data_IF_577868658870
#
_entry.id   IF_577868658870
#
_cell.length_a   1.000
_cell.length_b   1.000
_cell.length_c   1.000
_cell.angle_alpha   90.00
_cell.angle_beta   90.00
_cell.angle_gamma   90.00
#
_symmetry.space_group_name_H-M   'P 1'
#
loop_
_entity.id
_entity.type
_entity.pdbx_description
1 polymer ?
#
# COMPACT_ATOMS: atom_id res chain seq x y z
N UNK A 1 17.14 -43.92 21.94
CA UNK A 1 17.14 -43.69 20.63
C UNK A 1 15.32 -43.10 20.23
N UNK A 2 15.76 -41.69 19.82
CA UNK A 2 13.81 -41.42 19.57
C UNK A 2 13.90 -42.01 18.17
N UNK A 3 13.07 -42.38 18.02
CA UNK A 3 12.64 -42.66 16.37
C UNK A 3 12.59 -41.73 15.59
N UNK A 4 13.42 -41.96 14.23
CA UNK A 4 12.84 -41.49 12.72
C UNK A 4 12.04 -40.47 12.53
N UNK A 5 11.12 -41.38 12.75
CA UNK A 5 9.67 -40.88 12.73
C UNK A 5 9.06 -39.67 13.33
N UNK A 6 9.40 -39.74 14.28
CA UNK A 6 9.34 -38.44 15.34
C UNK A 6 10.41 -37.13 15.14
N UNK A 7 11.26 -37.68 14.72
CA UNK A 7 12.32 -36.45 14.29
C UNK A 7 11.88 -35.69 13.02
N UNK A 8 11.50 -36.79 11.82
CA UNK A 8 11.13 -36.21 10.76
C UNK A 8 9.35 -34.87 10.67
N UNK A 9 9.09 -35.56 11.60
CA UNK A 9 7.26 -34.91 11.95
C UNK A 9 8.03 -33.39 12.66
N UNK A 10 8.44 -33.44 13.71
CA UNK A 10 9.27 -32.20 14.40
C UNK A 10 10.07 -31.43 13.30
N UNK A 11 10.37 -32.01 12.41
CA UNK A 11 11.43 -31.07 11.10
C UNK A 11 10.21 -30.63 10.28
N UNK A 12 9.23 -30.95 9.89
CA UNK A 12 8.46 -31.01 8.94
C UNK A 12 7.29 -29.94 9.76
N UNK A 13 7.45 -30.27 10.82
CA UNK A 13 6.11 -28.94 11.65
C UNK A 13 6.52 -27.80 12.07
N UNK A 14 8.37 -27.90 11.88
CA UNK A 14 9.16 -26.21 12.28
C UNK A 14 9.40 -25.78 11.14
N UNK A 15 9.29 -26.18 9.91
CA UNK A 15 9.77 -25.84 8.10
C UNK A 15 8.10 -25.00 8.09
N UNK A 16 7.20 -26.04 8.61
CA UNK A 16 5.45 -25.46 8.33
C UNK A 16 5.92 -23.99 8.36
N UNK A 17 6.26 -23.87 10.38
CA UNK A 17 6.42 -22.66 10.88
C UNK A 17 7.10 -21.91 10.41
N UNK A 18 7.70 -21.77 9.12
CA UNK A 18 8.60 -20.62 8.79
C UNK A 18 10.26 -20.89 9.09
N UNK A 19 10.10 -22.19 10.15
CA UNK A 19 12.08 -22.34 10.23
C UNK A 19 12.97 -23.05 8.89
N UNK A 20 14.03 -22.33 8.89
CA UNK A 20 15.11 -22.68 7.48
C UNK A 20 16.15 -23.18 8.28
N UNK A 21 16.29 -24.25 7.99
CA UNK A 21 17.64 -24.88 8.15
C UNK A 21 19.49 -24.03 8.08
N UNK A 22 19.53 -23.50 8.83
CA UNK A 22 20.83 -22.63 8.90
C UNK A 22 22.29 -23.16 8.15
N UNK A 23 22.28 -24.37 8.09
CA UNK A 23 23.43 -25.11 7.68
C UNK A 23 23.24 -25.28 6.46
N UNK A 24 21.74 -25.40 5.71
CA UNK A 24 21.06 -25.59 4.48
C UNK A 24 21.48 -24.18 3.69
N UNK A 25 21.18 -23.18 3.92
CA UNK A 25 21.44 -21.64 3.45
C UNK A 25 22.59 -21.37 3.75
N UNK A 26 23.41 -22.12 4.09
CA UNK A 26 24.86 -21.67 3.99
C UNK A 26 25.71 -22.45 3.17
N UNK A 27 25.10 -23.70 2.85
CA UNK A 27 25.36 -24.64 1.79
C UNK A 27 24.98 -24.36 0.12
N UNK A 28 23.80 -23.16 0.39
CA UNK A 28 23.10 -22.58 -1.05
C UNK A 28 24.37 -21.29 -1.25
N UNK A 29 24.82 -20.67 -0.02
CA UNK A 29 25.61 -19.65 -0.32
C UNK A 29 27.04 -20.38 -0.91
N UNK A 30 27.46 -20.99 -0.93
CA UNK A 30 29.07 -21.95 -0.64
C UNK A 30 28.64 -22.19 -2.20
N UNK A 31 28.14 -23.25 -2.36
CA UNK A 31 27.61 -23.76 -3.86
C UNK A 31 27.42 -22.30 -4.67
N UNK A 32 26.62 -21.18 -4.59
CA UNK A 32 26.80 -19.79 -5.16
C UNK A 32 28.27 -19.48 -5.84
N UNK A 33 29.18 -19.29 -4.67
CA UNK A 33 30.17 -18.73 -4.43
C UNK A 33 30.98 -19.30 -5.34
N UNK A 34 31.14 -20.52 -5.29
CA UNK A 34 31.79 -21.94 -6.55
C UNK A 34 31.21 -21.41 -8.08
N UNK A 35 30.42 -21.32 -7.79
CA UNK A 35 30.09 -21.28 -9.21
C UNK A 35 30.30 -19.52 -10.20
N UNK A 36 30.03 -18.61 -9.28
CA UNK A 36 30.53 -17.72 -9.71
C UNK A 36 32.07 -17.51 -9.69
N UNK A 37 32.86 -17.96 -9.13
CA UNK A 37 34.33 -18.14 -8.95
C UNK A 37 34.68 -18.72 -10.21
N UNK A 38 34.06 -20.02 -10.65
CA UNK A 38 34.42 -21.16 -11.68
C UNK A 38 34.26 -19.56 -13.09
N UNK A 39 32.92 -19.10 -13.04
CA UNK A 39 32.63 -18.17 -14.15
C UNK A 39 33.95 -16.91 -14.64
N UNK A 40 34.09 -16.81 -12.97
CA UNK A 40 35.46 -15.09 -13.21
C UNK A 40 36.61 -15.96 -13.89
N UNK A 41 36.79 -17.07 -13.65
CA UNK A 41 38.27 -17.88 -13.63
C UNK A 41 37.97 -18.29 -15.17
N UNK A 42 37.02 -18.56 -16.37
CA UNK A 42 36.75 -18.65 -17.38
C UNK A 42 37.31 -17.17 -18.38
N UNK A 43 38.25 -18.16 -19.51
CA UNK A 43 38.30 -17.28 -20.50
C UNK A 43 37.64 -16.62 -21.46
N UNK A 44 36.32 -17.26 -21.36
CA UNK A 44 35.00 -16.75 -21.46
C UNK A 44 34.10 -15.91 -21.09
N UNK A 45 34.62 -14.29 -20.96
CA UNK A 45 33.38 -13.43 -20.13
C UNK A 45 31.56 -13.57 -20.53
N UNK A 46 31.42 -14.54 -21.78
CA UNK A 46 29.59 -15.14 -21.81
C UNK A 46 29.30 -15.84 -20.31
N UNK A 47 30.19 -16.56 -19.95
CA UNK A 47 29.93 -17.16 -18.91
C UNK A 47 29.72 -16.43 -17.79
N UNK A 48 29.76 -15.35 -17.52
CA UNK A 48 29.34 -14.56 -16.55
C UNK A 48 27.99 -14.22 -16.41
N UNK A 49 27.06 -14.14 -17.86
CA UNK A 49 25.79 -14.14 -18.18
C UNK A 49 24.51 -15.38 -18.35
N UNK A 50 25.45 -16.22 -18.01
CA UNK A 50 24.73 -17.51 -18.40
C UNK A 50 23.76 -17.39 -17.36
N UNK A 51 22.64 -18.24 -17.64
CA UNK A 51 21.52 -18.94 -16.35
C UNK A 51 21.68 -19.01 -15.09
N UNK A 52 22.68 -20.30 -15.33
CA UNK A 52 23.61 -20.74 -14.06
C UNK A 52 24.22 -19.47 -13.00
N UNK A 53 25.11 -18.82 -13.83
CA UNK A 53 25.67 -17.61 -12.84
C UNK A 53 25.06 -16.52 -12.65
N UNK A 54 23.95 -16.00 -13.53
CA UNK A 54 23.06 -15.04 -12.74
C UNK A 54 22.32 -15.52 -11.77
N UNK A 55 21.89 -16.71 -11.92
CA UNK A 55 20.83 -17.18 -10.44
C UNK A 55 21.89 -17.47 -9.68
N UNK A 56 23.37 -17.39 -9.39
CA UNK A 56 24.29 -17.94 -8.63
C UNK A 56 24.21 -16.14 -7.66
N UNK A 57 24.31 -15.03 -8.55
CA UNK A 57 24.38 -14.42 -8.32
C UNK A 57 23.20 -13.76 -7.60
N UNK A 58 22.44 -13.75 -7.86
CA UNK A 58 20.62 -13.53 -7.28
C UNK A 58 20.56 -14.47 -5.96
N UNK A 59 21.13 -15.06 -5.86
CA UNK A 59 21.12 -15.43 -4.52
C UNK A 59 21.88 -15.28 -3.93
N UNK A 60 23.44 -14.89 -3.88
CA UNK A 60 24.24 -14.15 -3.25
C UNK A 60 23.68 -12.65 -3.23
N UNK A 61 23.38 -12.08 -3.61
CA UNK A 61 22.39 -10.50 -3.42
C UNK A 61 20.98 -11.18 -2.31
N UNK A 62 20.67 -11.84 -2.80
CA UNK A 62 19.14 -12.14 -1.98
C UNK A 62 19.49 -12.52 -0.47
N UNK A 63 20.50 -13.55 -0.50
CA UNK A 63 20.65 -14.25 0.98
C UNK A 63 22.14 -14.19 1.45
N UNK A 64 23.15 -13.25 1.13
CA UNK A 64 24.01 -12.74 1.87
C UNK A 64 24.43 -11.44 1.17
N UNK A 65 24.66 -10.30 1.63
CA UNK A 65 25.18 -8.98 1.18
C UNK A 65 26.36 -8.94 0.98
N UNK A 66 27.06 -9.39 2.35
CA UNK A 66 28.58 -9.33 2.52
C UNK A 66 29.06 -10.39 1.56
N UNK A 67 28.97 -11.79 0.95
CA UNK A 67 29.65 -12.26 -0.21
C UNK A 67 29.58 -11.74 -1.27
N UNK A 68 28.06 -11.06 -1.30
CA UNK A 68 27.70 -10.47 -2.79
C UNK A 68 28.38 -9.30 -2.77
N UNK A 69 28.90 -8.26 -1.73
CA UNK A 69 29.63 -7.20 -2.43
C UNK A 69 31.23 -7.66 -2.42
N UNK A 70 31.53 -9.09 -2.20
CA UNK A 70 32.60 -9.28 -2.13
C UNK A 70 32.92 -9.60 -3.87
N UNK A 71 32.05 -10.78 -4.29
CA UNK A 71 31.92 -10.96 -5.69
C UNK A 71 31.95 -9.54 -6.72
N UNK A 72 31.16 -8.51 -6.39
CA UNK A 72 31.04 -7.67 -6.93
C UNK A 72 32.49 -6.85 -7.08
N UNK A 73 33.11 -6.65 -6.02
CA UNK A 73 34.18 -6.03 -5.99
C UNK A 73 35.26 -7.11 -7.01
N UNK A 74 35.15 -8.09 -7.36
CA UNK A 74 35.94 -8.99 -7.84
C UNK A 74 35.91 -9.09 -9.33
N UNK A 75 34.43 -8.89 -9.59
CA UNK A 75 34.21 -8.56 -10.79
C UNK A 75 34.33 -7.12 -11.55
N UNK A 76 34.25 -6.14 -10.88
CA UNK A 76 34.96 -5.23 -11.13
C UNK A 76 36.14 -4.56 -11.64
N UNK A 77 36.66 -5.65 -10.98
CA UNK A 77 38.58 -6.12 -11.49
C UNK A 77 38.71 -6.80 -12.51
N UNK A 78 38.07 -6.94 -13.18
CA UNK A 78 37.63 -7.71 -14.52
C UNK A 78 36.74 -6.89 -15.63
N UNK A 79 37.75 -5.67 -16.41
CA UNK A 79 37.58 -4.58 -17.22
C UNK A 79 36.74 -4.95 -18.43
N UNK A 80 36.42 -6.19 -18.98
CA UNK A 80 35.86 -6.82 -19.65
C UNK A 80 34.55 -7.26 -18.90
N UNK A 81 34.02 -7.22 -18.44
CA UNK A 81 32.95 -7.42 -17.63
C UNK A 81 32.38 -5.98 -17.37
N UNK A 82 30.96 -5.43 -18.25
CA UNK A 82 30.55 -4.23 -17.88
C UNK A 82 29.07 -4.61 -16.28
N UNK A 83 29.84 -4.43 -14.99
CA UNK A 83 29.62 -4.37 -14.07
C UNK A 83 27.25 -4.09 -14.12
N UNK A 84 27.04 -3.08 -14.72
CA UNK A 84 25.68 -2.55 -15.16
C UNK A 84 24.78 -3.34 -15.61
N UNK A 85 25.63 -4.04 -16.78
CA UNK A 85 24.55 -5.07 -17.64
C UNK A 85 24.68 -5.98 -16.78
N UNK A 86 25.57 -6.29 -15.72
CA UNK A 86 25.09 -7.92 -15.05
C UNK A 86 24.42 -7.48 -13.94
N UNK A 87 24.48 -6.27 -13.48
CA UNK A 87 23.28 -6.14 -12.21
C UNK A 87 21.80 -5.57 -13.00
N UNK A 88 21.92 -5.34 -14.12
CA UNK A 88 20.60 -5.00 -14.37
C UNK A 88 19.91 -6.54 -14.85
N UNK A 89 20.49 -7.96 -14.85
CA UNK A 89 19.85 -9.11 -14.65
C UNK A 89 20.22 -9.85 -13.24
N UNK A 90 20.81 -9.05 -12.47
CA UNK A 90 20.99 -10.10 -11.22
C UNK A 90 19.60 -9.50 -10.08
N UNK A 91 19.61 -8.19 -10.37
CA UNK A 91 18.29 -7.84 -9.61
C UNK A 91 16.92 -8.30 -10.32
N UNK A 92 16.24 -9.02 -9.41
CA UNK A 92 14.67 -8.94 -9.87
C UNK A 92 14.27 -8.08 -10.36
N UNK A 93 13.59 -8.76 -11.71
CA UNK A 93 12.72 -7.31 -12.24
C UNK A 93 11.89 -7.21 -10.30
N UNK A 94 11.95 -6.20 -10.19
CA UNK A 94 11.31 -5.98 -8.64
C UNK A 94 10.02 -6.46 -9.19
N UNK A 95 9.65 -7.44 -8.69
CA UNK A 95 8.01 -7.93 -8.00
C UNK A 95 7.41 -5.99 -7.70
N UNK A 96 7.35 -5.04 -9.30
CA UNK A 96 6.67 -4.21 -9.14
C UNK A 96 6.43 -3.93 -7.83
N UNK A 97 7.04 -3.25 -6.07
CA UNK A 97 6.89 -2.94 -4.94
C UNK A 97 6.18 -1.70 -5.10
N UNK A 98 4.68 -2.25 -5.08
CA UNK A 98 4.14 -1.02 -5.72
C UNK A 98 3.90 0.29 -4.87
N UNK A 99 4.48 1.19 -5.50
CA UNK A 99 5.01 2.88 -4.61
C UNK A 99 3.88 2.95 -3.85
N UNK A 100 4.28 3.48 -2.95
CA UNK A 100 3.44 4.08 -1.53
C UNK A 100 2.13 5.02 -2.10
N UNK A 101 2.80 5.25 -3.28
CA UNK A 101 1.70 6.50 -4.02
C UNK A 101 0.60 5.84 -4.49
N UNK A 102 1.08 4.22 -5.17
CA UNK A 102 0.23 3.55 -5.70
C UNK A 102 -0.87 2.42 -4.81
N UNK A 103 -0.33 2.32 -3.83
CA UNK A 103 -0.86 1.72 -2.76
C UNK A 103 -1.74 2.40 -2.11
N UNK A 104 -1.28 3.62 -1.60
CA UNK A 104 -2.58 4.64 -1.68
C UNK A 104 -4.07 5.06 -2.63
N UNK A 105 -3.30 5.13 -3.61
CA UNK A 105 -4.48 4.93 -4.80
C UNK A 105 -5.11 4.16 -4.70
N UNK A 106 -4.96 2.74 -4.51
CA UNK A 106 -5.71 1.90 -4.41
C UNK A 106 -6.72 1.88 -3.37
N UNK A 107 -6.37 1.62 -1.93
CA UNK A 107 -6.97 1.94 -0.80
C UNK A 107 -8.14 2.97 -0.90
N UNK A 108 -7.86 3.88 -1.42
CA UNK A 108 -8.71 5.06 -1.49
C UNK A 108 -9.75 4.77 -3.03
N UNK A 109 -10.03 4.09 -3.82
CA UNK A 109 -9.92 3.66 -4.98
C UNK A 109 -11.45 2.49 -4.81
N UNK A 110 -10.95 1.61 -3.85
CA UNK A 110 -11.51 0.42 -3.30
C UNK A 110 -12.34 0.72 -2.05
N UNK A 111 -12.45 1.59 -1.75
CA UNK A 111 -13.18 2.57 -0.18
C UNK A 111 -14.14 3.56 -0.51
N UNK A 112 -13.42 4.52 -1.28
CA UNK A 112 -14.11 5.90 -1.98
C UNK A 112 -14.86 5.57 -3.01
N UNK A 113 -16.03 6.44 -3.25
CA UNK A 113 -16.26 6.99 -4.41
C UNK A 113 -16.15 8.69 -4.64
N UNK A 114 -15.42 8.99 -5.40
CA UNK A 114 -14.47 10.37 -5.94
C UNK A 114 -16.06 11.16 -6.73
N UNK A 115 -16.20 12.08 -5.84
CA UNK A 115 -17.47 13.51 -7.12
C UNK A 115 -16.79 14.36 -6.71
N UNK A 116 -17.57 15.17 -7.63
CA UNK A 116 -17.63 16.70 -7.10
C UNK A 116 -18.69 17.67 -7.35
N UNK A 117 -19.00 18.41 -6.33
CA UNK A 117 -20.58 19.60 -6.32
C UNK A 117 -20.54 20.32 -7.34
N UNK A 118 -21.21 21.33 -7.27
CA UNK A 118 -21.78 22.33 -8.58
C UNK A 118 -20.60 23.04 -9.18
N UNK A 119 -19.69 23.56 -7.93
CA UNK A 119 -18.24 24.29 -8.30
C UNK A 119 -17.05 23.48 -8.19
N UNK A 120 -17.23 22.60 -8.61
CA UNK A 120 -16.34 21.53 -8.72
C UNK A 120 -15.28 21.41 -7.91
N UNK A 121 -15.46 21.71 -6.75
CA UNK A 121 -15.23 21.40 -5.53
C UNK A 121 -14.85 19.24 -4.99
N UNK A 122 -13.91 19.23 -4.84
CA UNK A 122 -13.04 17.69 -4.95
C UNK A 122 -13.87 17.01 -3.57
N UNK A 123 -14.60 16.03 -3.69
CA UNK A 123 -15.85 15.09 -2.01
C UNK A 123 -15.30 13.53 -2.73
N UNK A 124 -15.28 12.78 -1.20
CA UNK A 124 -14.75 11.40 -1.32
C UNK A 124 -16.09 11.23 -0.26
N UNK A 125 -16.95 10.04 -0.65
CA UNK A 125 -17.82 9.56 0.61
C UNK A 125 -17.22 7.85 0.50
N UNK A 126 -17.47 7.38 2.06
CA UNK A 126 -16.85 5.68 2.32
C UNK A 126 -17.60 5.71 3.36
N UNK A 127 -17.82 4.49 4.14
CA UNK A 127 -18.40 4.01 5.04
C UNK A 127 -17.09 3.52 6.06
N UNK A 128 -16.79 4.68 7.63
CA UNK A 128 -16.38 4.61 8.05
C UNK A 128 -17.11 4.55 9.67
N UNK A 129 -16.52 3.28 10.42
CA UNK A 129 -17.53 2.88 11.57
C UNK A 129 -18.62 2.76 11.63
N UNK A 130 -19.53 2.27 10.36
CA UNK A 130 -20.65 2.37 10.23
C UNK A 130 -21.61 3.02 9.32
N UNK A 131 -20.83 4.22 9.37
CA UNK A 131 -21.43 5.47 8.89
C UNK A 131 -20.90 5.96 7.66
N UNK A 132 -21.96 6.63 6.75
CA UNK A 132 -21.50 6.88 5.59
C UNK A 132 -20.90 9.00 6.00
N UNK A 133 -19.42 8.76 5.47
CA UNK A 133 -19.34 9.96 5.77
C UNK A 133 -18.88 10.38 4.47
N UNK A 134 -18.92 11.99 4.63
CA UNK A 134 -18.35 12.84 3.02
C UNK A 134 -17.06 13.81 3.23
N UNK A 135 -16.14 13.58 3.08
CA UNK A 135 -14.93 14.61 3.41
C UNK A 135 -14.55 15.55 2.12
N UNK A 136 -14.50 16.89 2.33
CA UNK A 136 -13.83 17.37 0.76
C UNK A 136 -12.15 16.54 1.17
N UNK A 137 -11.85 16.38 0.03
CA UNK A 137 -10.75 15.87 -0.40
C UNK A 137 -9.07 16.97 0.54
N UNK A 138 -9.53 17.74 0.11
CA UNK A 138 -8.45 18.39 1.42
C UNK A 138 -8.58 18.53 2.92
N UNK A 139 -9.59 18.44 3.15
CA UNK A 139 -9.92 18.65 4.23
C UNK A 139 -8.68 17.57 5.42
N UNK A 140 -8.77 18.00 6.49
CA UNK A 140 -7.37 16.96 7.64
C UNK A 140 -8.04 15.69 7.73
N UNK A 141 -9.34 15.88 7.94
CA UNK A 141 -10.38 14.24 8.10
C UNK A 141 -9.90 13.41 7.31
N UNK A 142 -10.26 13.72 5.88
CA UNK A 142 -9.83 12.96 4.79
C UNK A 142 -8.44 12.50 4.85
N UNK A 143 -7.20 12.97 5.11
CA UNK A 143 -5.79 13.29 5.08
C UNK A 143 -5.60 11.94 6.22
N UNK A 144 -6.26 12.44 7.23
CA UNK A 144 -5.96 11.47 8.13
C UNK A 144 -6.53 9.98 8.49
N UNK A 145 -7.88 10.03 7.68
CA UNK A 145 -8.46 8.26 7.24
C UNK A 145 -7.59 8.02 6.24
N UNK A 146 -7.06 8.83 5.43
CA UNK A 146 -6.44 7.69 4.24
C UNK A 146 -4.79 7.57 5.18
N UNK A 147 -4.10 8.28 5.62
CA UNK A 147 -3.22 7.78 6.31
C UNK A 147 -3.12 6.54 7.45
N UNK A 148 -4.00 6.68 8.17
CA UNK A 148 -4.95 5.61 8.80
C UNK A 148 -4.79 4.02 8.08
N UNK A 149 -5.59 4.51 7.00
CA UNK A 149 -5.96 3.52 6.29
C UNK A 149 -4.11 2.76 5.74
N UNK A 150 -3.60 2.99 5.20
CA UNK A 150 -2.30 2.85 5.04
C UNK A 150 -1.54 2.00 5.84
N UNK A 151 -1.70 2.45 7.29
CA UNK A 151 -1.12 2.28 8.33
C UNK A 151 -1.86 0.96 8.50
N UNK A 152 -3.23 0.79 9.01
CA UNK A 152 -3.77 -0.43 8.94
C UNK A 152 -3.24 -1.96 8.10
N UNK A 153 -2.84 -1.40 6.58
CA UNK A 153 -2.86 -2.32 5.74
C UNK A 153 -1.75 -2.78 5.56
N UNK A 154 -0.68 -2.01 5.65
CA UNK A 154 1.32 -2.13 5.63
C UNK A 154 1.82 -1.70 7.09
N UNK A 155 1.40 -1.39 7.98
CA UNK A 155 1.75 -0.96 9.30
C UNK A 155 3.18 0.10 9.07
N UNK A 156 2.88 0.81 8.02
CA UNK A 156 3.55 1.64 7.37
C UNK A 156 2.86 3.56 7.50
N UNK A 157 3.76 4.79 8.10
CA UNK A 157 3.17 5.94 7.94
C UNK A 157 3.62 6.41 6.36
N UNK A 158 2.49 7.01 5.61
CA UNK A 158 2.97 7.52 4.37
C UNK A 158 3.74 9.20 5.03
N UNK A 159 4.88 9.29 4.28
CA UNK A 159 5.84 10.31 3.64
C UNK A 159 4.68 11.90 3.59
N UNK A 160 4.55 12.86 4.23
CA UNK A 160 3.92 14.15 3.68
C UNK A 160 3.98 14.33 2.37
N UNK A 161 4.88 14.21 1.35
CA UNK A 161 5.10 14.67 -0.21
C UNK A 161 4.57 13.39 -0.53
N UNK A 162 4.20 12.24 -0.30
CA UNK A 162 3.81 10.97 -1.17
C UNK A 162 1.73 11.27 -0.65
N UNK A 163 1.68 11.38 0.39
CA UNK A 163 0.30 11.35 0.60
C UNK A 163 -0.23 12.92 -0.06
N UNK A 164 0.19 14.53 -0.33
CA UNK A 164 -0.27 15.39 -1.11
C UNK A 164 -0.19 14.89 -2.43
N UNK A 165 0.93 14.09 -2.89
CA UNK A 165 0.95 13.59 -4.32
C UNK A 165 -0.05 12.98 -4.63
N UNK A 166 -0.81 11.62 -3.86
CA UNK A 166 -1.95 10.46 -3.67
C UNK A 166 -3.06 11.89 -3.34
N UNK A 167 -3.67 12.73 -2.54
CA UNK A 167 -4.42 13.48 -2.46
C UNK A 167 -4.90 14.49 -3.82
N UNK A 168 -3.99 15.20 -4.35
CA UNK A 168 -3.89 15.38 -5.62
C UNK A 168 -4.09 14.21 -7.28
N UNK A 169 -3.49 14.00 -6.88
CA UNK A 169 -4.44 12.67 -8.24
C UNK A 169 -5.70 12.13 -7.93
N UNK A 170 -6.12 12.15 -6.56
CA UNK A 170 -7.34 11.82 -6.38
C UNK A 170 -8.59 12.89 -6.80
N UNK A 171 -8.33 13.97 -6.20
CA UNK A 171 -8.51 15.60 -6.45
C UNK A 171 -8.91 15.78 -7.98
N UNK A 172 -7.73 15.19 -9.20
CA UNK A 172 -7.64 15.28 -10.12
C UNK A 172 -8.88 13.97 -11.00
N UNK A 173 -9.31 13.38 -10.50
CA UNK A 173 -10.09 12.06 -10.40
C UNK A 173 -11.29 12.48 -9.71
N UNK A 174 -11.81 13.28 -9.02
CA UNK A 174 -12.79 13.69 -8.38
C UNK A 174 -13.74 15.08 -9.61
N UNK A 175 -12.86 15.74 -9.74
CA UNK A 175 -13.38 16.47 -10.53
C UNK A 175 -13.72 16.43 -11.70
N UNK A 176 -12.44 15.87 -12.54
CA UNK A 176 -12.42 15.50 -14.28
C UNK A 176 -13.33 14.03 -14.28
N UNK A 177 -13.37 13.21 -13.46
CA UNK A 177 -13.89 11.57 -14.07
C UNK A 177 -15.06 10.93 -13.14
N UNK A 178 -15.19 12.25 -11.76
CA UNK A 178 -16.19 12.20 -10.41
C UNK A 178 -17.68 12.71 -11.15
N UNK A 179 -19.08 12.18 -10.81
CA UNK A 179 -19.86 12.78 -11.04
C UNK A 179 -20.43 14.09 -9.98
N UNK A 180 -20.90 14.76 -10.42
CA UNK A 180 -21.88 15.78 -9.81
C UNK A 180 -22.84 15.35 -8.71
N UNK A 181 -22.63 15.65 -7.46
CA UNK A 181 -23.60 15.46 -6.45
C UNK A 181 -23.30 16.59 -5.52
N UNK A 182 -24.94 16.68 -5.12
CA UNK A 182 -24.99 17.79 -4.00
C UNK A 182 -24.51 17.26 -2.71
N UNK A 183 -23.72 18.47 -2.17
CA UNK A 183 -23.45 18.39 -0.90
C UNK A 183 -23.26 19.44 -0.06
N UNK A 184 -23.89 19.51 1.12
CA UNK A 184 -24.46 20.38 2.18
C UNK A 184 -23.67 20.09 3.04
N UNK A 185 -24.12 21.53 4.16
CA UNK A 185 -23.46 21.86 5.26
C UNK A 185 -24.12 21.91 6.27
N UNK A 186 -24.58 21.29 7.60
CA UNK A 186 -24.95 21.59 8.56
C UNK A 186 -26.73 21.26 8.57
N UNK A 187 -27.27 21.98 7.26
CA UNK A 187 -28.64 22.07 7.23
C UNK A 187 -28.87 21.61 5.19
N UNK A 188 -29.77 20.69 5.12
CA UNK A 188 -30.35 20.53 3.64
C UNK A 188 -31.76 20.54 3.45
N UNK A 189 -32.32 20.95 2.23
CA UNK A 189 -33.56 20.56 1.96
C UNK A 189 -33.36 19.50 0.64
N UNK A 190 -34.19 18.73 0.39
CA UNK A 190 -33.73 17.43 -0.41
C UNK A 190 -35.17 16.72 -0.45
N UNK A 191 -35.75 16.44 -1.66
CA UNK A 191 -37.31 15.74 -1.56
C UNK A 191 -38.26 15.94 -0.84
N UNK A 192 -38.66 16.99 -0.34
CA UNK A 192 -39.54 18.15 0.32
C UNK A 192 -39.31 17.84 1.98
N UNK A 193 -38.34 17.37 1.92
CA UNK A 193 -38.13 17.69 3.66
C UNK A 193 -36.47 18.31 3.84
N UNK A 194 -36.65 18.33 5.00
CA UNK A 194 -35.31 19.34 5.63
C UNK A 194 -34.61 18.70 6.50
N UNK A 195 -32.82 18.57 6.04
CA UNK A 195 -32.20 17.37 7.03
C UNK A 195 -31.28 18.65 7.79
N UNK A 196 -31.07 18.39 8.82
CA UNK A 196 -29.89 18.49 9.90
C UNK A 196 -28.98 18.07 10.56
N UNK A 197 -27.88 17.64 9.99
CA UNK A 197 -26.56 17.49 10.88
C UNK A 197 -26.36 17.40 12.29
N UNK A 198 -26.59 16.32 13.00
CA UNK A 198 -26.01 16.87 14.02
C UNK A 198 -24.75 16.60 14.83
N UNK A 199 -24.02 16.27 14.04
CA UNK A 199 -22.27 16.47 13.07
C UNK A 199 -21.75 15.13 15.04
N UNK A 200 -22.60 14.37 14.94
CA UNK A 200 -22.04 13.48 16.27
C UNK A 200 -20.80 12.52 15.49
N UNK A 201 -20.27 11.52 16.09
CA UNK A 201 -19.24 10.58 15.65
C UNK A 201 -20.27 9.24 14.64
N UNK A 202 -21.66 8.93 15.26
CA UNK A 202 -22.65 8.15 14.36
C UNK A 202 -23.15 8.69 13.02
N UNK A 203 -22.38 10.09 12.62
CA UNK A 203 -22.75 10.94 11.07
C UNK A 203 -24.45 10.82 11.09
N UNK A 204 -25.11 11.12 11.98
CA UNK A 204 -26.67 11.06 12.55
C UNK A 204 -27.20 12.32 11.89
N UNK A 205 -28.42 12.06 11.03
CA UNK A 205 -28.75 13.99 10.69
C UNK A 205 -30.20 13.66 11.12
N UNK A 206 -31.03 14.76 11.65
CA UNK A 206 -32.68 14.64 11.74
C UNK A 206 -33.23 14.79 10.74
N UNK A 207 -34.18 14.46 9.64
CA UNK A 207 -34.82 14.94 9.01
C UNK A 207 -36.52 15.06 9.23
N UNK A 208 -36.43 16.36 8.92
CA UNK A 208 -37.94 16.83 9.38
C UNK A 208 -38.81 16.82 7.88
N UNK A 209 -39.97 16.80 8.32
CA UNK A 209 -41.10 16.40 7.03
C UNK A 209 -42.63 17.80 7.77
N UNK A 210 -43.39 17.43 6.95
CA UNK A 210 -44.95 18.18 7.23
C UNK A 210 -45.58 17.28 8.56
N UNK A 211 -45.10 15.49 8.70
CA UNK A 211 -45.74 15.25 9.73
C UNK A 211 -45.04 14.67 11.26
N UNK A 212 -43.63 15.00 10.98
CA UNK A 212 -42.71 15.27 12.12
C UNK A 212 -41.46 14.98 12.06
N UNK A 213 -40.54 15.01 12.70
CA UNK A 213 -39.36 14.68 12.66
C UNK A 213 -38.66 13.31 13.43
N UNK A 214 -37.82 12.49 12.51
CA UNK A 214 -36.83 11.51 13.12
C UNK A 214 -35.21 11.28 13.23
N UNK A 215 -34.33 10.81 13.80
CA UNK A 215 -32.85 10.98 13.68
C UNK A 215 -32.82 9.59 12.73
N UNK A 216 -32.19 10.03 12.11
CA UNK A 216 -31.70 8.84 10.68
C UNK A 216 -30.14 8.81 10.86
N UNK A 217 -29.99 7.08 10.71
CA UNK A 217 -28.24 6.75 10.99
C UNK A 217 -27.95 7.18 9.78
N UNK A 218 -28.50 6.82 8.62
CA UNK A 218 -27.96 6.80 7.42
C UNK A 218 -28.43 7.70 6.52
N UNK A 219 -28.53 9.03 6.36
CA UNK A 219 -28.67 10.22 5.58
C UNK A 219 -28.78 10.04 3.89
N UNK A 220 -29.95 10.06 3.35
CA UNK A 220 -29.90 10.72 1.57
C UNK A 220 -29.18 11.16 0.78
N UNK A 221 -28.99 12.00 2.40
CA UNK A 221 -28.06 14.03 1.55
C UNK A 221 -26.73 13.72 2.51
N UNK A 222 -25.59 13.83 1.57
CA UNK A 222 -24.22 13.97 2.08
C UNK A 222 -24.26 15.63 2.64
N UNK A 223 -23.61 15.23 3.84
CA UNK A 223 -23.01 16.33 4.45
C UNK A 223 -21.58 16.18 4.68
N UNK A 224 -20.95 17.58 4.50
CA UNK A 224 -19.43 17.75 4.34
C UNK A 224 -18.95 18.31 5.94
N UNK A 225 -18.49 18.35 7.01
CA UNK A 225 -18.08 19.16 8.07
C UNK A 225 -16.56 19.70 8.39
N UNK A 226 -16.78 20.56 8.38
CA UNK A 226 -15.35 21.59 8.86
C UNK A 226 -14.94 21.14 10.08
N UNK A 227 -13.61 21.55 10.14
CA UNK A 227 -12.82 21.30 11.61
C UNK A 227 -13.45 21.90 12.56
N UNK A 228 -14.07 22.78 12.82
CA UNK A 228 -14.74 23.54 13.97
C UNK A 228 -15.86 23.11 13.86
N UNK A 229 -16.87 22.17 13.15
CA UNK A 229 -17.80 22.21 13.49
C UNK A 229 -18.18 21.19 15.04
N UNK A 230 -19.36 21.31 15.83
CA UNK A 230 -19.53 20.80 16.83
C UNK A 230 -20.59 19.99 16.78
N UNK A 231 -21.07 19.04 17.32
CA UNK A 231 -21.80 18.18 18.10
C UNK A 231 -23.11 19.27 18.11
N UNK A 232 -24.55 18.75 17.87
CA UNK A 232 -25.67 19.83 18.61
C UNK A 232 -25.89 19.20 19.77
N UNK A 233 -26.49 20.15 21.04
CA UNK A 233 -26.78 19.28 22.30
C UNK A 233 -27.78 18.65 21.97
N UNK A 234 -28.41 17.59 22.40
CA UNK A 234 -29.62 16.71 22.31
C UNK A 234 -30.27 16.68 23.60
#
# INVERSE_FOLDING_TARGET
KGDRTTYKAIFTKAQANGWKNPQAKESIIDAALLTVREALASDDVGVMFDDATIKALTTLYTSSKANYARVRHEIKQNRAIKLSDLEALIKPEREEEQSTTERLLDIAKEQCEFFHDKDKEPYAVFIAHGARQCYHLQSKGFREWLANELYKADDTAPADNILNATINALIGQAKFDGEEKSVYMRVAKHEGAYWLDLCNDKWQAVKVTSTGWQVIDSPDVLFTRGDNMRPLPI
#
